data_IF_237199595200
#
_entry.id   IF_237199595200
#
_cell.length_a   1.000
_cell.length_b   1.000
_cell.length_c   1.000
_cell.angle_alpha   90.00
_cell.angle_beta   90.00
_cell.angle_gamma   90.00
#
_symmetry.space_group_name_H-M   'P 1'
#
loop_
_entity.id
_entity.type
_entity.pdbx_description
1 polymer ?
#
# COMPACT_ATOMS: atom_id res chain seq x y z
N UNK A 1 9.21 4.44 -22.05
CA UNK A 1 9.91 4.02 -21.05
C UNK A 1 10.32 3.24 -20.24
N UNK A 2 11.79 3.12 -19.99
CA UNK A 2 12.01 1.84 -19.17
C UNK A 2 11.70 1.63 -17.76
N UNK A 3 10.91 1.26 -16.94
CA UNK A 3 10.63 1.22 -15.58
C UNK A 3 11.64 0.70 -14.82
N UNK A 4 12.59 -0.23 -14.90
CA UNK A 4 13.59 -0.59 -13.86
C UNK A 4 15.04 -0.19 -14.74
N UNK A 5 15.61 0.41 -13.44
CA UNK A 5 16.66 1.32 -13.04
C UNK A 5 17.63 0.29 -13.06
N UNK A 6 18.87 -0.12 -13.62
CA UNK A 6 19.65 -1.13 -13.76
C UNK A 6 20.23 -1.12 -12.60
N UNK A 7 20.48 0.08 -11.77
CA UNK A 7 20.97 0.17 -10.39
C UNK A 7 19.84 0.03 -9.17
N UNK A 8 18.94 -0.90 -9.56
CA UNK A 8 18.25 -1.91 -8.80
C UNK A 8 19.29 -2.85 -8.10
N UNK A 9 18.66 -3.53 -6.60
CA UNK A 9 19.36 -4.30 -6.21
C UNK A 9 19.23 -5.62 -6.58
N UNK A 10 18.12 -5.40 -7.39
CA UNK A 10 17.22 -6.63 -8.24
C UNK A 10 17.71 -7.04 -9.43
N UNK A 11 18.02 -8.53 -9.88
CA UNK A 11 17.70 -8.83 -11.20
C UNK A 11 16.76 -9.64 -11.62
N UNK A 12 16.16 -8.72 -12.74
CA UNK A 12 15.28 -9.61 -13.33
C UNK A 12 15.26 -10.11 -14.92
N UNK A 13 14.72 -11.61 -14.70
CA UNK A 13 15.18 -12.21 -15.98
C UNK A 13 14.39 -11.60 -17.24
N UNK A 14 13.36 -10.51 -17.10
CA UNK A 14 12.84 -9.92 -18.04
C UNK A 14 12.56 -8.44 -17.90
N UNK A 15 12.62 -7.53 -18.26
CA UNK A 15 11.94 -5.86 -18.08
C UNK A 15 11.03 -6.07 -18.38
N UNK A 16 9.63 -5.50 -17.48
CA UNK A 16 8.53 -5.60 -17.33
C UNK A 16 8.19 -4.57 -17.97
N UNK A 17 7.12 -4.41 -18.77
CA UNK A 17 6.11 -3.09 -19.31
C UNK A 17 5.76 -2.23 -18.61
N UNK A 18 5.88 -0.78 -18.65
CA UNK A 18 5.27 0.21 -17.70
C UNK A 18 3.80 -0.64 -17.00
N UNK A 19 2.87 -0.68 -17.94
CA UNK A 19 2.06 -1.20 -17.55
C UNK A 19 1.85 -2.36 -16.68
N UNK A 20 2.70 -3.44 -16.92
CA UNK A 20 2.83 -4.56 -15.52
C UNK A 20 3.20 -3.91 -14.34
N UNK A 21 4.02 -3.40 -14.47
CA UNK A 21 4.69 -2.93 -13.11
C UNK A 21 3.45 -1.66 -12.36
N UNK A 22 2.96 -0.86 -13.37
CA UNK A 22 1.51 0.07 -12.42
C UNK A 22 0.69 -0.92 -11.96
N UNK A 23 0.36 -1.79 -12.83
CA UNK A 23 -0.75 -3.20 -12.38
C UNK A 23 -0.13 -3.44 -10.97
N UNK A 24 0.74 -3.77 -10.58
CA UNK A 24 1.70 -4.53 -9.61
C UNK A 24 1.73 -2.93 -7.78
N UNK A 25 1.89 -2.48 -8.96
CA UNK A 25 1.98 -0.88 -7.72
C UNK A 25 0.52 -1.02 -7.45
N UNK A 26 -0.42 -1.00 -7.63
CA UNK A 26 -2.05 -1.42 -7.80
C UNK A 26 -2.62 -2.04 -6.81
N UNK A 27 -1.74 -3.12 -7.20
CA UNK A 27 -2.22 -4.44 -6.63
C UNK A 27 -1.37 -4.44 -5.10
N UNK A 28 -0.11 -3.77 -4.63
CA UNK A 28 0.49 -3.36 -3.54
C UNK A 28 -0.85 -2.84 -2.93
N UNK A 29 -1.99 -1.75 -3.40
CA UNK A 29 -2.92 -0.76 -2.88
C UNK A 29 -3.99 -1.86 -2.14
N UNK A 30 -4.22 -2.72 -3.26
CA UNK A 30 -5.35 -3.57 -3.39
C UNK A 30 -5.84 -4.71 -2.51
N UNK A 31 -5.79 -4.08 -1.16
CA UNK A 31 -5.70 -4.60 0.09
C UNK A 31 -6.68 -4.40 1.50
N UNK A 32 -7.22 -4.56 2.07
CA UNK A 32 -8.33 -3.91 2.58
C UNK A 32 -7.08 -3.39 4.15
N UNK A 33 -6.58 -4.53 4.31
CA UNK A 33 -6.15 -3.85 5.60
C UNK A 33 -4.64 -2.95 5.17
N UNK A 34 -4.02 -3.02 4.06
CA UNK A 34 -2.99 -1.84 4.00
C UNK A 34 -3.59 -0.26 3.23
N UNK A 35 -4.91 -0.69 2.76
CA UNK A 35 -5.58 0.85 2.92
C UNK A 35 -6.42 1.50 3.81
N UNK A 36 -5.99 0.70 5.02
CA UNK A 36 -6.32 1.13 6.31
C UNK A 36 -5.09 1.42 6.87
N UNK A 37 -4.19 0.98 7.04
CA UNK A 37 -2.67 1.15 7.36
C UNK A 37 -2.68 2.85 6.95
N UNK A 38 -2.42 2.84 5.61
CA UNK A 38 -2.50 4.27 4.78
C UNK A 38 -3.58 5.41 5.42
N UNK A 39 -4.57 4.77 5.58
CA UNK A 39 -5.71 5.89 5.69
C UNK A 39 -5.65 6.36 7.61
N UNK A 40 -4.97 5.45 7.88
CA UNK A 40 -4.52 5.79 9.77
C UNK A 40 -3.27 6.57 9.59
N UNK A 41 -2.00 6.56 9.04
CA UNK A 41 -1.11 7.19 8.33
C UNK A 41 -1.62 8.48 8.09
N UNK A 42 -2.06 8.46 7.10
CA UNK A 42 -2.48 10.10 6.48
C UNK A 42 -3.26 11.04 7.70
N UNK A 43 -4.23 10.14 8.25
CA UNK A 43 -5.15 11.44 9.74
C UNK A 43 -3.69 11.59 10.46
N UNK A 44 -2.64 10.89 11.02
CA UNK A 44 -2.40 11.02 12.19
C UNK A 44 -1.06 11.38 11.88
N UNK A 45 -0.53 11.40 10.96
CA UNK A 45 1.15 11.67 9.94
C UNK A 45 2.03 10.65 10.31
N UNK A 46 2.30 10.34 11.89
CA UNK A 46 3.38 9.42 12.30
C UNK A 46 2.39 8.11 13.54
N UNK A 47 2.62 6.88 12.66
CA UNK A 47 2.22 5.95 13.78
C UNK A 47 3.33 4.78 14.15
N UNK A 48 3.42 4.54 15.44
CA UNK A 48 4.81 3.34 15.58
C UNK A 48 4.08 1.72 14.90
N UNK A 49 4.93 1.16 14.67
CA UNK A 49 4.30 0.03 14.48
C UNK A 49 2.87 -0.70 15.57
N UNK A 50 3.72 -0.78 17.03
CA UNK A 50 2.74 -0.84 17.86
C UNK A 50 1.35 -0.35 18.16
N UNK A 51 1.40 0.77 17.84
CA UNK A 51 0.30 1.98 17.20
C UNK A 51 -0.62 1.39 16.39
N UNK A 52 -0.05 0.98 15.30
CA UNK A 52 -0.39 0.30 14.18
C UNK A 52 -1.58 -0.78 14.13
N UNK A 53 -0.88 -1.96 15.19
CA UNK A 53 -1.00 -2.68 15.73
C UNK A 53 -2.15 -3.03 16.65
N UNK A 54 -2.56 -2.14 17.78
CA UNK A 54 -3.76 -1.99 18.61
C UNK A 54 -4.69 -1.50 17.74
N UNK A 55 -4.44 -0.21 16.38
CA UNK A 55 -5.57 0.33 16.02
C UNK A 55 -6.20 -0.69 15.25
N UNK A 56 -5.54 -1.46 14.58
CA UNK A 56 -5.98 -2.46 13.47
C UNK A 56 -6.97 -3.61 14.22
N UNK A 57 -5.95 -3.96 15.75
CA UNK A 57 -6.85 -5.28 15.72
C UNK A 57 -6.40 -6.61 15.28
N UNK A 58 -5.51 -6.61 14.97
CA UNK A 58 -4.98 -7.92 14.14
C UNK A 58 -3.40 -8.14 14.68
N UNK A 59 -3.64 -9.65 14.74
CA UNK A 59 -1.97 -10.19 15.30
C UNK A 59 -0.89 -9.22 14.56
N UNK A 60 0.04 -9.22 15.51
CA UNK A 60 1.71 -7.91 14.98
C UNK A 60 2.01 -9.01 13.60
N UNK A 61 2.65 -10.09 13.49
CA UNK A 61 2.37 -11.01 12.79
C UNK A 61 2.04 -10.55 11.23
N UNK A 62 0.44 -10.30 11.22
CA UNK A 62 -0.16 -9.95 9.73
C UNK A 62 0.02 -8.17 9.66
N UNK A 63 -0.07 -7.44 10.80
CA UNK A 63 0.55 -6.10 10.64
C UNK A 63 1.89 -5.87 9.83
N UNK A 64 2.89 -6.88 10.65
CA UNK A 64 4.17 -6.54 10.15
C UNK A 64 4.44 -6.82 8.77
N UNK A 65 3.69 -8.23 8.30
CA UNK A 65 3.50 -8.46 6.38
C UNK A 65 3.25 -7.50 5.80
N UNK A 66 2.17 -6.90 6.06
CA UNK A 66 1.54 -5.31 5.74
C UNK A 66 2.31 -4.32 5.34
N UNK A 67 3.02 -4.11 6.52
CA UNK A 67 4.09 -2.76 6.82
C UNK A 67 5.30 -3.12 6.04
N UNK A 68 5.86 -3.95 5.81
CA UNK A 68 6.92 -4.77 4.69
C UNK A 68 6.42 -4.27 3.27
N UNK A 69 5.48 -5.12 3.44
CA UNK A 69 4.95 -4.98 1.68
C UNK A 69 4.68 -3.01 1.65
N UNK A 70 4.23 -2.58 2.08
CA UNK A 70 4.01 -0.97 1.99
C UNK A 70 5.33 -0.19 1.61
N UNK A 71 5.91 -0.88 2.67
CA UNK A 71 7.85 0.10 2.61
C UNK A 71 8.18 -0.28 1.45
N UNK A 72 8.12 -2.20 1.23
CA UNK A 72 8.79 -2.16 -0.36
C UNK A 72 8.33 -1.63 -1.15
N UNK A 73 7.13 -1.70 -1.47
CA UNK A 73 6.92 -0.58 -2.84
C UNK A 73 6.73 0.82 -2.66
N UNK A 74 7.64 1.31 -1.76
CA UNK A 74 7.35 2.78 -1.66
C UNK A 74 6.41 2.89 -0.97
N UNK A 75 5.42 3.14 -0.42
CA UNK A 75 4.26 3.64 0.02
C UNK A 75 4.51 3.99 1.43
N UNK A 76 5.39 3.91 2.36
CA UNK A 76 5.80 4.42 3.48
C UNK A 76 7.15 4.66 3.62
N UNK A 77 7.57 5.45 4.81
CA UNK A 77 8.94 4.79 5.19
C UNK A 77 9.00 5.31 6.64
N UNK A 78 9.99 4.74 6.92
CA UNK A 78 10.15 4.59 8.65
C UNK A 78 11.38 5.57 8.78
N UNK A 79 11.54 5.92 10.02
CA UNK A 79 12.73 6.19 11.28
C UNK A 79 12.28 5.17 12.52
N UNK A 80 13.88 5.23 13.11
CA UNK A 80 13.68 4.38 14.33
C UNK A 80 13.83 5.83 15.29
N UNK A 81 12.83 5.55 16.26
CA UNK A 81 12.67 6.65 17.07
C UNK A 81 13.41 5.41 18.73
N UNK A 82 14.17 5.88 19.02
CA UNK A 82 14.63 4.73 20.38
C UNK A 82 14.70 3.09 20.01
N UNK A 83 13.80 2.73 20.48
CA UNK A 83 13.20 1.22 20.30
C UNK A 83 12.19 0.92 19.42
N UNK A 84 11.25 1.80 18.69
CA UNK A 84 10.58 1.74 18.04
C UNK A 84 10.27 2.04 16.74
N UNK A 85 10.08 1.35 15.20
CA UNK A 85 10.05 1.74 14.48
C UNK A 85 8.36 2.44 13.65
N UNK A 86 8.66 3.96 13.40
CA UNK A 86 7.74 5.13 13.17
C UNK A 86 7.74 4.95 11.55
N UNK A 87 6.24 4.51 11.14
CA UNK A 87 6.18 4.41 10.26
C UNK A 87 5.06 6.04 9.49
N UNK A 88 5.71 6.53 8.64
CA UNK A 88 4.54 7.55 7.78
C UNK A 88 4.72 7.66 6.30
N UNK A 89 3.55 8.31 5.48
CA UNK A 89 3.24 8.19 3.98
C UNK A 89 4.87 8.72 3.50
N UNK A 90 5.28 7.99 2.20
CA UNK A 90 6.23 8.22 1.63
C UNK A 90 6.26 9.87 1.11
N UNK A 91 5.12 9.88 0.52
CA UNK A 91 5.12 10.69 -0.14
C UNK A 91 3.20 11.60 -0.59
N UNK A 92 3.06 12.66 -0.19
CA UNK A 92 1.69 13.03 0.01
C UNK A 92 0.83 12.80 -1.18
N UNK A 93 1.49 12.50 -2.41
CA UNK A 93 0.39 12.10 -3.59
C UNK A 93 0.14 10.21 -3.36
N UNK A 94 0.43 9.69 -2.40
CA UNK A 94 0.12 8.23 -2.43
C UNK A 94 -1.09 8.70 -1.20
N UNK A 95 -1.53 9.67 -0.49
CA UNK A 95 -2.43 9.93 0.35
C UNK A 95 -3.51 10.27 -1.06
N UNK A 96 -3.32 11.56 -1.71
CA UNK A 96 -4.59 11.92 -2.84
C UNK A 96 -4.60 10.70 -3.67
N UNK A 97 -3.64 10.09 -3.67
CA UNK A 97 -4.28 8.70 -5.25
C UNK A 97 -5.21 7.87 -4.37
N UNK A 98 -5.22 7.65 -2.78
CA UNK A 98 -6.38 6.80 -1.80
C UNK A 98 -7.77 7.71 -2.27
N UNK A 99 -7.13 8.98 -1.81
CA UNK A 99 -8.73 10.15 -1.79
C UNK A 99 -9.02 9.90 -2.63
N UNK A 100 -8.42 10.15 -3.84
CA UNK A 100 -9.34 10.01 -5.03
C UNK A 100 -9.91 8.99 -5.64
N UNK A 101 -9.60 7.66 -5.36
CA UNK A 101 -9.73 6.34 -5.17
C UNK A 101 -11.33 6.35 -4.36
N UNK A 102 -11.36 6.97 -3.49
CA UNK A 102 -12.39 6.82 -2.11
C UNK A 102 -13.69 7.71 -3.07
N UNK A 103 -13.28 9.02 -3.71
CA UNK A 103 -13.87 9.89 -4.04
C UNK A 103 -14.68 9.32 -5.32
N UNK A 104 -14.00 8.69 -6.19
CA UNK A 104 -14.81 7.99 -7.25
C UNK A 104 -15.25 6.25 -6.91
N UNK A 105 -14.80 6.12 -5.63
CA UNK A 105 -15.99 4.40 -5.39
C UNK A 105 -17.22 5.19 -4.49
N UNK A 106 -17.68 6.25 -4.29
CA UNK A 106 -18.79 6.83 -3.55
C UNK A 106 -19.59 6.91 -4.99
N UNK A 107 -19.40 7.08 -6.34
CA UNK A 107 -19.94 6.92 -7.21
C UNK A 107 -20.31 5.53 -7.74
N UNK A 108 -19.93 4.82 -7.27
CA UNK A 108 -18.81 3.37 -8.44
C UNK A 108 -19.71 1.88 -7.12
N UNK A 109 -19.48 2.59 -5.68
CA UNK A 109 -19.68 1.52 -4.97
C UNK A 109 -19.90 -0.15 -5.57
N UNK A 110 -20.98 0.50 -5.38
CA UNK A 110 -22.27 -0.92 -5.87
C UNK A 110 -21.50 -1.74 -7.59
N UNK A 111 -21.35 -0.60 -8.46
CA UNK A 111 -20.29 -1.95 -9.63
C UNK A 111 -18.92 -2.33 -9.40
N UNK A 112 -18.45 -1.82 -8.21
CA UNK A 112 -17.86 -2.53 -7.89
C UNK A 112 -17.49 -3.67 -7.12
N UNK A 113 -18.56 -3.91 -6.00
CA UNK A 113 -18.76 -4.58 -5.17
C UNK A 113 -19.41 -5.53 -5.86
N UNK A 114 -19.83 -5.25 -6.62
CA UNK A 114 -20.83 -6.37 -7.77
C UNK A 114 -19.99 -6.76 -8.73
N UNK A 115 -18.63 -6.52 -9.15
CA UNK A 115 -18.31 -7.40 -10.25
C UNK A 115 -17.59 -8.22 -9.88
N UNK A 116 -18.18 -9.72 -10.57
CA UNK A 116 -17.45 -10.78 -10.24
C UNK A 116 -16.02 -11.03 -11.15
N UNK A 117 -16.08 -10.39 -12.07
CA UNK A 117 -14.44 -10.77 -12.76
C UNK A 117 -13.56 -10.13 -11.61
N UNK A 118 -13.66 -9.37 -11.10
CA UNK A 118 -12.35 -8.83 -10.36
C UNK A 118 -12.64 -10.03 -8.54
N UNK A 119 -13.70 -10.72 -8.08
CA UNK A 119 -13.41 -10.94 -7.31
C UNK A 119 -13.03 -12.62 -7.83
N UNK A 120 -13.47 -12.78 -9.28
CA UNK A 120 -12.58 -14.46 -9.25
C UNK A 120 -11.26 -14.12 -9.77
N UNK A 121 -10.45 -12.84 -10.13
CA UNK A 121 -9.02 -12.88 -10.07
C UNK A 121 -8.60 -12.76 -8.82
N UNK A 122 -9.06 -12.39 -8.25
CA UNK A 122 -8.41 -11.81 -6.25
C UNK A 122 -8.53 -13.55 -5.86
N UNK A 123 -9.22 -13.95 -6.02
CA UNK A 123 -9.69 -15.93 -5.73
C UNK A 123 -8.57 -16.87 -5.85
#
# INVERSE_FOLDING_TARGET
MSVVASTSPFTLATTPSRGEVLAKYFRGLGDPTRLRILRELGADGELSAGELVRRLGLPQATVSTHLGCLRWCGFVTTRREQRSVIYRIADARVGQLVALAEALLDDNAEHVACCETIDAESA
#
